data_IF_271170099995
#
_entry.id   IF_271170099995
#
_cell.length_a   1.000
_cell.length_b   1.000
_cell.length_c   1.000
_cell.angle_alpha   90.00
_cell.angle_beta   90.00
_cell.angle_gamma   90.00
#
_symmetry.space_group_name_H-M   'P 1'
#
loop_
_entity.id
_entity.type
_entity.pdbx_description
1 polymer ?
#
# COMPACT_ATOMS: atom_id res chain seq x y z
N UNK A 1 27.60 -38.99 -37.98
CA UNK A 1 27.84 -38.90 -39.61
C UNK A 1 26.35 -38.00 -40.25
N UNK A 2 26.44 -36.77 -40.50
CA UNK A 2 25.37 -36.30 -41.28
C UNK A 2 25.62 -34.42 -40.69
N UNK A 3 26.76 -33.66 -41.56
CA UNK A 3 26.33 -32.16 -41.73
C UNK A 3 26.97 -32.39 -42.91
N UNK A 4 26.67 -31.04 -43.80
CA UNK A 4 25.67 -29.46 -43.63
C UNK A 4 25.23 -29.61 -44.76
N UNK A 5 24.42 -28.62 -44.58
CA UNK A 5 24.13 -27.51 -45.77
C UNK A 5 23.81 -25.90 -45.01
N UNK A 6 23.81 -25.07 -45.92
CA UNK A 6 23.97 -23.81 -45.71
C UNK A 6 23.34 -22.99 -46.60
N UNK A 7 22.15 -22.07 -46.18
CA UNK A 7 21.37 -20.98 -46.76
C UNK A 7 21.14 -19.58 -46.23
N UNK A 8 22.37 -18.88 -46.69
CA UNK A 8 22.50 -17.54 -46.22
C UNK A 8 21.46 -16.75 -47.18
N UNK A 9 20.57 -16.11 -46.45
CA UNK A 9 20.27 -14.79 -47.07
C UNK A 9 20.12 -13.62 -46.01
N UNK A 10 20.68 -13.04 -46.02
CA UNK A 10 21.34 -11.60 -46.16
C UNK A 10 20.24 -11.21 -46.54
N UNK A 11 19.36 -9.79 -45.78
CA UNK A 11 18.70 -8.94 -46.23
C UNK A 11 19.08 -7.41 -45.03
N UNK A 12 19.82 -6.89 -45.55
CA UNK A 12 20.04 -5.65 -44.81
C UNK A 12 18.72 -4.65 -45.33
N UNK A 13 18.13 -4.24 -44.27
CA UNK A 13 16.89 -3.37 -44.51
C UNK A 13 17.21 -1.96 -43.88
N UNK A 14 18.43 -1.02 -44.51
CA UNK A 14 18.08 0.54 -44.53
C UNK A 14 17.31 1.25 -43.15
N UNK A 15 18.61 1.70 -42.37
CA UNK A 15 18.18 2.86 -41.44
C UNK A 15 17.69 3.97 -42.04
N UNK A 16 16.75 4.79 -41.76
CA UNK A 16 16.10 5.87 -42.06
C UNK A 16 15.56 6.81 -40.61
N UNK A 17 16.41 7.88 -40.46
CA UNK A 17 16.28 8.47 -38.78
C UNK A 17 14.98 9.60 -39.16
N UNK A 18 14.21 9.78 -38.95
CA UNK A 18 13.17 11.26 -39.23
C UNK A 18 13.02 11.81 -37.91
N UNK A 19 14.19 12.33 -37.45
CA UNK A 19 14.02 13.87 -36.43
C UNK A 19 12.62 14.27 -36.53
N UNK A 20 12.01 14.89 -36.32
CA UNK A 20 11.10 15.73 -36.10
C UNK A 20 11.41 16.75 -34.86
N UNK A 21 11.65 17.50 -34.81
CA UNK A 21 11.88 18.37 -34.06
C UNK A 21 10.78 19.77 -34.01
N UNK A 22 9.64 19.34 -32.86
CA UNK A 22 8.53 20.43 -32.91
C UNK A 22 8.41 21.29 -31.37
N UNK A 23 9.31 22.55 -32.08
CA UNK A 23 9.22 23.73 -30.60
C UNK A 23 7.93 24.28 -31.06
N UNK A 24 7.76 24.23 -29.83
CA UNK A 24 6.53 25.16 -29.45
C UNK A 24 6.43 25.85 -28.18
N UNK A 25 6.65 26.98 -28.58
CA UNK A 25 7.08 27.89 -27.28
C UNK A 25 5.65 28.32 -26.41
N UNK A 26 5.95 28.35 -24.94
CA UNK A 26 5.15 29.18 -23.85
C UNK A 26 4.10 29.69 -24.13
N UNK A 27 2.87 29.83 -23.05
CA UNK A 27 2.72 31.18 -22.43
C UNK A 27 2.38 30.72 -20.69
N UNK A 28 3.34 31.66 -20.13
CA UNK A 28 2.96 31.25 -18.93
C UNK A 28 1.78 32.21 -18.34
N UNK A 29 0.89 31.51 -17.86
CA UNK A 29 -0.25 32.50 -17.12
C UNK A 29 0.11 32.19 -15.52
N UNK A 30 0.64 33.40 -15.13
CA UNK A 30 0.45 34.08 -14.46
C UNK A 30 -1.01 35.03 -13.96
N UNK A 31 -1.91 34.39 -12.57
CA UNK A 31 -3.09 35.10 -12.25
C UNK A 31 -3.18 35.11 -10.89
N UNK A 32 -2.46 36.21 -10.49
CA UNK A 32 -2.87 36.90 -9.08
C UNK A 32 -3.97 37.21 -9.19
N UNK A 33 -5.48 37.08 -8.62
CA UNK A 33 -6.21 38.37 -8.23
C UNK A 33 -7.21 38.00 -7.23
N UNK A 34 -6.73 37.72 -6.10
CA UNK A 34 -7.62 38.53 -4.88
C UNK A 34 -9.13 38.88 -5.14
N UNK A 35 -9.52 38.23 -4.00
CA UNK A 35 -10.66 38.27 -3.94
C UNK A 35 -10.91 38.61 -2.10
N UNK A 36 -10.97 39.55 -1.79
CA UNK A 36 -11.42 39.98 -0.45
C UNK A 36 -12.84 39.94 -0.17
N UNK A 37 -12.93 39.69 0.92
CA UNK A 37 -13.78 40.53 1.48
C UNK A 37 -15.24 40.06 1.76
N UNK A 38 -16.02 39.84 2.60
CA UNK A 38 -16.54 40.48 3.60
C UNK A 38 -17.43 39.49 4.31
N UNK A 39 -17.42 39.03 5.86
CA UNK A 39 -18.81 39.53 6.66
C UNK A 39 -18.43 39.00 8.34
N UNK A 40 -18.16 39.69 9.28
CA UNK A 40 -18.51 39.09 10.43
C UNK A 40 -19.62 38.94 10.55
N UNK A 41 -19.95 37.85 11.67
CA UNK A 41 -21.11 37.82 12.45
C UNK A 41 -21.05 37.23 13.69
N UNK A 42 -21.66 38.54 14.56
CA UNK A 42 -21.60 38.24 16.21
C UNK A 42 -21.94 37.37 16.83
N UNK A 43 -21.17 37.33 18.32
CA UNK A 43 -20.80 36.03 19.07
C UNK A 43 -22.44 36.06 19.40
N UNK A 44 -23.53 34.86 19.73
CA UNK A 44 -24.72 34.61 20.50
C UNK A 44 -24.14 33.89 22.12
N UNK A 45 -24.48 34.99 23.32
CA UNK A 45 -24.77 34.84 24.57
C UNK A 45 -25.73 34.08 25.00
N UNK A 46 -25.80 32.88 25.35
CA UNK A 46 -26.60 32.22 25.87
C UNK A 46 -26.68 31.37 27.50
N UNK A 47 -27.49 32.22 28.64
CA UNK A 47 -26.96 32.37 30.01
C UNK A 47 -27.27 31.26 30.48
N UNK A 48 -27.12 30.80 31.58
CA UNK A 48 -27.73 30.08 32.62
C UNK A 48 -28.61 28.14 32.47
N UNK A 49 -28.55 27.67 33.32
CA UNK A 49 -28.28 27.56 35.47
C UNK A 49 -28.00 25.75 35.13
N UNK A 50 -27.29 25.11 36.15
CA UNK A 50 -27.47 24.43 36.92
C UNK A 50 -28.48 24.17 38.10
N UNK A 51 -28.23 22.55 38.68
CA UNK A 51 -27.60 21.19 38.95
C UNK A 51 -28.32 19.94 38.60
N UNK A 52 -27.64 19.11 38.06
CA UNK A 52 -28.39 17.56 38.29
C UNK A 52 -27.23 16.36 39.37
N UNK A 53 -27.78 16.43 40.63
CA UNK A 53 -26.42 15.26 41.08
C UNK A 53 -27.13 13.95 40.93
N UNK A 54 -27.22 13.18 39.91
CA UNK A 54 -27.43 12.00 39.61
C UNK A 54 -26.13 10.75 39.76
N UNK A 55 -26.78 9.88 41.09
CA UNK A 55 -26.24 9.02 41.45
C UNK A 55 -25.73 7.82 40.64
N UNK A 56 -24.55 7.59 39.90
CA UNK A 56 -24.31 6.40 39.18
C UNK A 56 -23.96 4.88 40.48
N UNK A 57 -24.15 3.83 40.05
CA UNK A 57 -24.05 2.82 40.69
C UNK A 57 -22.63 1.99 40.83
N UNK A 58 -21.76 1.38 41.47
CA UNK A 58 -20.71 1.25 41.44
C UNK A 58 -20.90 0.02 40.93
N UNK A 59 -20.55 -0.52 39.80
CA UNK A 59 -20.33 -1.74 39.10
C UNK A 59 -19.26 -2.74 39.90
N UNK A 60 -19.45 -3.98 40.08
CA UNK A 60 -18.12 -4.84 40.56
C UNK A 60 -17.42 -5.58 39.26
N UNK A 61 -16.13 -4.67 39.70
CA UNK A 61 -14.94 -5.43 39.42
C UNK A 61 -14.84 -6.33 38.46
N UNK A 62 -15.13 -6.87 37.02
CA UNK A 62 -14.81 -7.76 36.66
C UNK A 62 -13.03 -8.05 36.38
N UNK A 63 -13.05 -9.06 37.45
CA UNK A 63 -11.56 -9.89 37.33
C UNK A 63 -11.36 -10.19 35.32
N UNK A 64 -10.26 -9.00 35.07
CA UNK A 64 -10.06 -9.40 33.38
C UNK A 64 -8.94 -10.64 33.28
N UNK A 65 -9.46 -11.93 33.03
CA UNK A 65 -8.76 -12.92 32.68
C UNK A 65 -7.20 -12.67 32.42
N UNK A 66 -6.08 -13.26 32.47
CA UNK A 66 -4.53 -12.81 32.41
C UNK A 66 -4.00 -12.80 30.87
N UNK A 67 -3.87 -11.95 30.45
CA UNK A 67 -3.44 -11.83 28.78
C UNK A 67 -2.56 -12.86 28.54
N UNK A 68 -2.96 -13.91 27.86
CA UNK A 68 -1.83 -14.38 27.28
C UNK A 68 -0.37 -14.11 26.20
N UNK A 69 0.65 -14.05 26.63
CA UNK A 69 1.43 -14.12 26.20
C UNK A 69 1.70 -14.47 24.36
N UNK A 70 1.32 -13.14 23.64
CA UNK A 70 1.28 -12.98 21.92
C UNK A 70 3.01 -13.18 21.90
N UNK A 71 3.63 -14.30 21.64
CA UNK A 71 5.10 -14.41 21.32
C UNK A 71 5.07 -13.79 19.98
N UNK A 72 5.85 -12.93 19.88
CA UNK A 72 6.69 -12.09 18.44
C UNK A 72 6.22 -13.03 17.38
N UNK A 73 5.51 -12.50 16.24
CA UNK A 73 5.93 -13.29 14.78
C UNK A 73 7.35 -13.28 14.62
N UNK A 74 8.02 -15.07 14.47
CA UNK A 74 8.95 -15.31 13.45
C UNK A 74 9.18 -15.49 12.24
N UNK A 75 10.63 -14.52 12.48
CA UNK A 75 11.10 -13.91 10.54
C UNK A 75 12.29 -14.68 10.33
N UNK A 76 12.08 -15.55 9.29
CA UNK A 76 13.51 -16.17 8.81
C UNK A 76 13.72 -15.63 7.54
N UNK A 77 15.20 -15.94 7.45
CA UNK A 77 15.49 -16.02 5.64
C UNK A 77 15.04 -16.74 4.78
N UNK A 78 14.75 -16.87 3.56
CA UNK A 78 14.21 -17.08 2.45
C UNK A 78 13.60 -16.48 1.81
N UNK A 79 13.14 -17.30 0.60
CA UNK A 79 11.90 -16.71 -0.57
C UNK A 79 10.95 -16.74 0.02
N UNK A 80 10.07 -15.86 -0.63
CA UNK A 80 8.43 -15.58 -0.61
C UNK A 80 7.97 -16.37 -1.49
N UNK A 81 6.97 -17.70 -0.62
CA UNK A 81 6.48 -18.59 -1.61
C UNK A 81 5.77 -17.94 -2.93
N UNK A 82 5.04 -17.07 -2.89
CA UNK A 82 3.74 -16.96 -3.65
C UNK A 82 4.85 -15.62 -4.63
N UNK A 83 5.93 -14.92 -4.51
CA UNK A 83 6.12 -13.71 -5.45
C UNK A 83 7.65 -13.87 -5.55
N UNK A 84 7.91 -13.86 -6.92
CA UNK A 84 9.27 -13.96 -7.39
C UNK A 84 10.13 -13.28 -7.16
N UNK A 85 11.22 -12.71 -6.96
CA UNK A 85 12.50 -11.70 -6.41
C UNK A 85 12.06 -11.11 -7.79
N UNK A 86 12.89 -11.92 -8.69
CA UNK A 86 12.73 -11.13 -10.05
C UNK A 86 11.61 -9.85 -10.83
N UNK A 87 10.22 -10.47 -9.99
CA UNK A 87 8.99 -9.83 -10.54
C UNK A 87 9.15 -8.09 -9.90
N UNK A 88 9.27 -8.80 -8.58
CA UNK A 88 9.64 -7.91 -7.08
C UNK A 88 10.84 -6.27 -7.59
N UNK A 89 11.98 -7.49 -8.35
CA UNK A 89 12.96 -6.28 -8.91
C UNK A 89 12.67 -5.50 -9.90
N UNK A 90 11.83 -5.82 -10.91
CA UNK A 90 11.11 -5.42 -12.13
C UNK A 90 10.03 -4.44 -12.00
N UNK A 91 9.19 -4.66 -10.82
CA UNK A 91 7.89 -4.14 -10.49
C UNK A 91 8.51 -2.80 -10.00
N UNK A 92 9.57 -2.78 -8.75
CA UNK A 92 10.16 -1.43 -7.97
C UNK A 92 11.11 -1.03 -8.51
N UNK A 93 11.18 -1.56 -9.80
CA UNK A 93 12.73 -1.16 -10.60
C UNK A 93 13.95 -0.90 -9.66
N UNK A 94 14.18 -1.77 -8.35
CA UNK A 94 15.74 -2.14 -7.15
C UNK A 94 16.01 -2.89 -7.22
N UNK A 95 16.80 -3.43 -6.89
CA UNK A 95 18.09 -4.65 -7.03
C UNK A 95 17.35 -5.08 -5.73
N UNK A 96 17.17 -6.43 -5.27
CA UNK A 96 17.05 -6.96 -4.24
C UNK A 96 17.85 -7.80 -3.71
N UNK A 97 18.64 -7.74 -2.62
CA UNK A 97 19.81 -8.85 -2.34
C UNK A 97 19.08 -9.55 -1.32
N UNK A 98 18.42 -9.72 -0.35
CA UNK A 98 17.99 -10.94 0.69
C UNK A 98 15.95 -10.64 0.75
N UNK A 99 15.71 -11.59 1.17
CA UNK A 99 14.31 -11.99 1.34
C UNK A 99 14.29 -12.29 2.23
N UNK A 100 12.90 -12.24 3.24
CA UNK A 100 12.66 -12.66 4.60
C UNK A 100 11.38 -13.18 4.09
N UNK A 101 10.93 -14.09 5.06
CA UNK A 101 8.89 -14.29 5.32
C UNK A 101 8.97 -14.28 6.88
N UNK A 102 7.53 -13.64 7.26
CA UNK A 102 7.65 -13.31 8.50
C UNK A 102 5.81 -14.30 9.22
N UNK A 103 6.16 -15.67 9.67
CA UNK A 103 4.60 -15.51 10.02
C UNK A 103 3.47 -14.93 10.70
N UNK A 104 2.68 -14.76 10.26
CA UNK A 104 1.17 -13.99 10.35
C UNK A 104 -0.02 -14.60 11.04
N UNK A 105 -1.08 -14.10 10.62
CA UNK A 105 -1.80 -14.22 11.76
C UNK A 105 -2.65 -15.23 10.36
N UNK A 106 -2.85 -14.86 8.81
CA UNK A 106 -2.67 -15.59 7.79
C UNK A 106 -1.97 -16.84 7.90
N UNK A 107 -2.26 -18.28 8.14
CA UNK A 107 -1.24 -19.83 8.62
C UNK A 107 -1.27 -19.90 7.16
N UNK A 108 -1.92 -19.80 6.09
CA UNK A 108 -1.29 -20.18 4.79
C UNK A 108 -0.02 -19.06 3.92
N UNK A 109 -0.55 -18.02 3.94
CA UNK A 109 0.69 -16.78 3.80
C UNK A 109 1.15 -15.89 4.56
N UNK A 110 2.23 -15.97 4.42
CA UNK A 110 3.67 -15.36 5.70
C UNK A 110 3.31 -14.10 4.97
N UNK A 111 3.97 -12.98 5.75
CA UNK A 111 4.04 -12.09 5.24
C UNK A 111 5.70 -12.06 4.73
N UNK A 112 5.74 -11.07 3.66
CA UNK A 112 7.25 -11.56 3.08
C UNK A 112 8.00 -9.85 2.99
N UNK A 113 9.13 -9.51 3.14
CA UNK A 113 10.11 -8.42 3.60
C UNK A 113 10.74 -8.74 2.41
N UNK A 114 11.04 -7.74 1.02
CA UNK A 114 11.86 -7.22 0.21
C UNK A 114 13.15 -6.64 0.43
N UNK A 115 14.41 -6.63 0.66
CA UNK A 115 15.56 -5.44 1.07
C UNK A 115 16.71 -5.62 -0.05
N UNK A 116 16.95 -4.30 -0.40
CA UNK A 116 17.50 -3.55 -1.40
C UNK A 116 19.17 -3.93 -0.70
N UNK A 117 20.55 -3.93 -1.69
CA UNK A 117 21.82 -4.44 -0.76
C UNK A 117 22.19 -3.90 0.18
N UNK A 118 21.75 -2.36 0.29
CA UNK A 118 22.14 -1.79 1.73
C UNK A 118 21.49 -2.28 3.18
N UNK A 119 20.50 -2.85 3.19
CA UNK A 119 19.60 -3.63 4.23
C UNK A 119 18.38 -3.05 4.68
N UNK A 120 18.13 -1.84 3.74
CA UNK A 120 16.61 -1.24 3.77
C UNK A 120 15.72 -1.78 3.27
N UNK A 121 14.36 -2.04 3.58
CA UNK A 121 12.84 -2.62 2.93
C UNK A 121 12.74 -2.40 1.39
N UNK A 122 12.60 -2.63 0.34
CA UNK A 122 11.96 -2.15 -0.74
C UNK A 122 10.56 -2.64 -1.17
N UNK A 123 10.18 -3.80 -0.61
CA UNK A 123 8.80 -3.94 -0.33
C UNK A 123 8.09 -4.43 1.40
N UNK A 124 7.68 -4.39 1.60
CA UNK A 124 7.20 -5.01 2.97
C UNK A 124 5.44 -5.81 2.62
N UNK A 125 5.14 -7.22 2.73
CA UNK A 125 3.88 -7.52 2.39
C UNK A 125 3.36 -7.85 3.79
N UNK A 126 2.36 -7.26 4.23
CA UNK A 126 1.89 -8.37 5.63
C UNK A 126 0.59 -8.40 5.38
N UNK A 127 0.28 -9.90 5.56
CA UNK A 127 -1.39 -10.59 5.48
C UNK A 127 -1.87 -10.47 6.88
N UNK A 128 -3.17 -9.93 7.16
CA UNK A 128 -3.50 -10.24 8.57
C UNK A 128 -4.89 -11.03 8.13
N UNK A 129 -5.19 -12.00 9.19
CA UNK A 129 -6.69 -12.39 9.32
C UNK A 129 -7.55 -12.07 10.36
N UNK A 130 -8.90 -11.61 10.33
CA UNK A 130 -9.89 -11.12 11.13
C UNK A 130 -10.94 -11.57 11.19
N UNK A 131 -11.66 -11.65 12.85
CA UNK A 131 -12.65 -12.49 12.57
C UNK A 131 -13.86 -12.00 11.50
N UNK A 132 -14.46 -10.82 10.90
CA UNK A 132 -14.76 -10.49 10.42
C UNK A 132 -14.52 -9.79 9.04
N UNK A 133 -15.02 -9.82 8.23
CA UNK A 133 -14.74 -8.81 6.79
C UNK A 133 -15.09 -7.24 7.16
N UNK A 134 -16.25 -7.01 8.08
CA UNK A 134 -15.49 -5.05 8.35
C UNK A 134 -14.89 -4.85 9.13
N UNK A 135 -14.39 -5.81 10.29
CA UNK A 135 -13.32 -5.76 11.04
C UNK A 135 -11.93 -5.53 9.93
N UNK A 136 -12.00 -6.56 9.21
CA UNK A 136 -10.60 -6.01 8.12
C UNK A 136 -11.01 -4.76 7.26
N UNK A 137 -12.31 -4.47 7.01
CA UNK A 137 -12.25 -2.70 6.21
C UNK A 137 -11.71 -1.70 6.79
N UNK A 138 -12.10 -2.05 8.40
CA UNK A 138 -11.94 -0.52 9.16
C UNK A 138 -10.68 -0.92 9.17
N UNK A 139 -10.16 -1.86 9.77
CA UNK A 139 -8.24 -1.65 9.91
C UNK A 139 -7.85 -1.50 8.75
N UNK A 140 -8.07 -1.91 7.37
CA UNK A 140 -7.73 -1.17 5.88
C UNK A 140 -8.20 0.28 6.17
N UNK A 141 -8.73 0.78 5.92
CA UNK A 141 -9.14 2.26 6.36
C UNK A 141 -8.64 2.90 7.07
N UNK A 142 -8.75 2.54 8.16
CA UNK A 142 -7.64 2.96 9.46
C UNK A 142 -6.40 3.13 8.99
N UNK A 143 -5.39 2.58 8.25
CA UNK A 143 -4.23 2.61 7.37
C UNK A 143 -4.33 4.01 6.87
N UNK A 144 -5.31 4.53 6.37
CA UNK A 144 -5.41 5.81 5.91
C UNK A 144 -5.08 6.82 6.69
N UNK A 145 -4.87 8.30 5.71
CA UNK A 145 -5.18 9.18 6.43
C UNK A 145 -6.27 10.40 5.61
N UNK A 146 -6.68 11.40 5.41
CA UNK A 146 -7.95 12.52 5.14
C UNK A 146 -7.24 12.44 3.30
N UNK A 147 -5.97 12.12 3.11
CA UNK A 147 -4.92 12.19 2.26
C UNK A 147 -4.93 10.85 1.05
N UNK A 148 -5.36 9.71 2.29
CA UNK A 148 -5.71 8.82 1.37
C UNK A 148 -6.40 8.42 0.37
N UNK A 149 -6.03 7.70 -0.78
CA UNK A 149 -7.23 7.62 -2.23
C UNK A 149 -7.78 6.20 -1.83
N UNK A 150 -8.64 6.14 -2.12
CA UNK A 150 -9.83 4.97 -2.49
C UNK A 150 -9.17 4.02 -3.29
N UNK A 151 -9.59 2.34 -3.09
CA UNK A 151 -8.87 1.92 -3.93
C UNK A 151 -10.32 0.76 -4.02
N UNK A 152 -10.92 0.57 -5.19
CA UNK A 152 -12.09 -0.11 -5.50
C UNK A 152 -11.95 -1.33 -6.49
N UNK A 153 -10.65 -1.56 -7.14
CA UNK A 153 -10.61 -2.66 -8.48
C UNK A 153 -9.30 -3.85 -7.93
N UNK A 154 -9.37 -4.00 -6.50
CA UNK A 154 -8.34 -5.12 -5.89
C UNK A 154 -8.81 -5.46 -4.63
N UNK A 155 -9.12 -7.00 -4.60
CA UNK A 155 -10.14 -7.46 -3.61
C UNK A 155 -11.42 -7.04 -3.72
N UNK A 156 -11.99 -6.50 -2.18
CA UNK A 156 -13.00 -5.83 -2.14
C UNK A 156 -12.68 -4.20 -1.86
N UNK A 157 -11.68 -4.02 -1.74
CA UNK A 157 -10.98 -2.71 -2.07
C UNK A 157 -10.42 -2.16 -0.85
N UNK A 158 -10.07 -0.67 -0.62
CA UNK A 158 -9.56 -0.63 0.71
C UNK A 158 -8.88 1.10 0.36
N UNK A 159 -7.71 1.53 0.84
CA UNK A 159 -7.24 2.71 0.64
C UNK A 159 -5.74 2.61 0.62
N UNK A 160 -4.98 3.64 -0.63
CA UNK A 160 -3.71 3.71 -0.68
C UNK A 160 -2.78 5.07 -0.28
N UNK A 161 -2.20 4.96 0.98
CA UNK A 161 -1.41 6.38 1.10
C UNK A 161 -0.32 6.46 -0.05
N UNK A 162 -0.17 7.78 -0.23
CA UNK A 162 1.77 8.03 -0.74
C UNK A 162 2.08 9.00 -0.07
N UNK A 163 2.71 8.83 0.45
CA UNK A 163 4.12 9.72 1.10
C UNK A 163 4.98 10.20 0.30
N UNK A 164 6.17 11.35 0.42
CA UNK A 164 7.36 11.51 -0.20
C UNK A 164 7.95 10.40 -0.62
N UNK A 165 8.61 9.62 0.72
CA UNK A 165 9.22 8.33 1.10
C UNK A 165 9.03 6.77 0.45
N UNK A 166 7.42 6.60 0.64
CA UNK A 166 6.77 5.13 0.56
C UNK A 166 5.00 5.40 -0.27
N UNK A 167 4.38 4.23 -0.33
CA UNK A 167 3.63 3.93 -0.82
C UNK A 167 2.32 2.88 0.06
N UNK A 168 1.54 3.06 0.65
CA UNK A 168 0.94 1.88 1.59
C UNK A 168 -0.06 1.86 1.01
N UNK A 169 -0.57 0.63 0.68
CA UNK A 169 -1.84 0.37 -0.07
C UNK A 169 -2.20 -0.99 1.04
N UNK A 170 -3.54 -0.53 1.27
CA UNK A 170 -4.21 -1.42 2.14
C UNK A 170 -5.55 -1.68 1.27
N UNK A 171 -5.61 -3.17 1.42
CA UNK A 171 -6.91 -3.71 0.61
C UNK A 171 -7.32 -4.98 1.57
N UNK A 172 -8.98 -5.53 1.44
CA UNK A 172 -9.02 -6.28 2.25
C UNK A 172 -9.99 -7.72 1.16
N UNK A 173 -9.78 -9.27 1.40
CA UNK A 173 -10.29 -10.27 0.71
C UNK A 173 -10.84 -10.87 1.55
N UNK A 174 -12.33 -10.93 1.80
CA UNK A 174 -12.91 -11.50 2.96
C UNK A 174 -12.67 -10.61 4.51
N UNK A 175 -12.16 -11.48 4.80
CA UNK A 175 -11.85 -11.06 6.83
C UNK A 175 -10.15 -10.94 6.05
N UNK A 176 -9.62 -10.72 5.66
CA UNK A 176 -7.95 -10.87 5.28
C UNK A 176 -7.84 -9.19 5.24
N UNK A 177 -7.05 -9.07 5.42
CA UNK A 177 -6.31 -7.61 5.42
C UNK A 177 -4.98 -7.69 4.75
N UNK A 178 -4.87 -7.27 3.38
CA UNK A 178 -3.34 -7.16 3.04
C UNK A 178 -2.93 -6.01 3.06
N UNK A 179 -1.68 -5.53 3.18
CA UNK A 179 -0.99 -4.55 3.26
C UNK A 179 0.53 -4.54 2.63
N UNK A 180 0.51 -4.15 1.31
CA UNK A 180 1.53 -3.73 0.44
C UNK A 180 2.33 -2.30 0.89
N UNK A 181 3.43 -2.49 1.29
CA UNK A 181 4.24 -1.04 1.44
C UNK A 181 5.18 -1.16 0.71
N UNK A 182 5.87 0.02 -0.69
CA UNK A 182 6.79 0.39 -1.40
C UNK A 182 7.25 1.33 -0.35
N UNK A 183 8.96 1.38 -1.02
CA UNK A 183 9.94 2.30 0.03
C UNK A 183 9.84 3.22 -1.50
N UNK A 184 8.89 3.69 -2.31
CA UNK A 184 8.71 4.89 -2.97
C UNK A 184 7.41 5.02 -3.58
N UNK A 185 7.28 6.88 -3.59
CA UNK A 185 6.11 7.06 -3.78
C UNK A 185 5.30 7.25 -4.85
N UNK A 186 5.23 5.41 -5.63
CA UNK A 186 4.49 5.20 -6.38
C UNK A 186 3.17 3.87 -6.20
N UNK A 187 1.81 4.71 -6.22
CA UNK A 187 0.37 4.05 -5.49
C UNK A 187 0.83 2.90 -6.88
N UNK A 188 1.30 3.01 -8.21
CA UNK A 188 1.50 1.84 -9.04
C UNK A 188 1.61 0.74 -9.19
N UNK A 189 3.49 0.93 -8.02
CA UNK A 189 4.28 -0.36 -7.62
C UNK A 189 3.21 -1.16 -6.79
N UNK A 190 2.77 -0.20 -5.53
CA UNK A 190 2.34 -0.89 -4.67
C UNK A 190 0.83 -2.01 -4.82
N UNK A 191 -0.04 -1.15 -5.99
CA UNK A 191 -1.14 -2.06 -7.01
C UNK A 191 -0.89 -3.08 -7.50
N UNK A 192 0.59 -3.05 -8.17
CA UNK A 192 0.51 -4.19 -9.07
C UNK A 192 0.96 -5.51 -8.13
N UNK A 193 1.97 -4.87 -7.12
CA UNK A 193 1.98 -6.20 -6.00
C UNK A 193 0.84 -7.03 -5.40
N UNK A 194 -0.25 -5.92 -5.44
CA UNK A 194 -1.51 -6.17 -4.46
C UNK A 194 -2.44 -6.89 -5.39
N UNK A 195 -2.34 -7.02 -6.68
CA UNK A 195 -3.27 -7.55 -7.99
C UNK A 195 -3.18 -8.44 -7.98
N UNK A 196 -1.09 -9.55 -7.99
CA UNK A 196 -0.64 -10.56 -7.67
C UNK A 196 -1.11 -11.58 -6.41
N UNK A 197 -0.90 -10.80 -5.11
CA UNK A 197 -1.23 -11.65 -3.94
C UNK A 197 -2.70 -11.48 -3.83
N UNK A 198 -3.61 -10.30 -3.66
CA UNK A 198 -5.23 -10.84 -3.75
C UNK A 198 -5.88 -11.80 -3.73
N UNK A 199 -5.75 -12.20 -5.06
CA UNK A 199 -6.48 -13.71 -5.43
C UNK A 199 -6.25 -14.73 -4.77
N UNK A 200 -4.69 -14.89 -3.97
CA UNK A 200 -4.40 -15.75 -3.20
C UNK A 200 -4.99 -15.73 -1.46
N UNK A 201 -5.86 -14.67 -1.71
CA UNK A 201 -6.38 -14.73 0.21
C UNK A 201 -7.13 -15.27 0.31
N UNK A 202 -8.19 -15.56 -0.79
CA UNK A 202 -9.77 -16.20 -0.79
C UNK A 202 -9.67 -17.41 -0.91
#
# INVERSE_FOLDING_TARGET
MGAPDRARRARLSRSAPLLLALLLLVPACDREARQRETTAVRPGTSTAMPPDTGSAPSSPAGTSPPAQPTSEPVTTDGDCRYLETTFVEQTVGQRIARTTYTATSHELLPGCTFYRPDGDPAVDITVTAFPTAVEAQTAAIGLGTPAANPVDDVGDGGVVLVTEDAAVLAVTVDATLLVVTVNQASSLQARALAVLVAPLLS
#
